data_IF_113641437904
#
_entry.id   IF_113641437904
#
_cell.length_a   1.000
_cell.length_b   1.000
_cell.length_c   1.000
_cell.angle_alpha   90.00
_cell.angle_beta   90.00
_cell.angle_gamma   90.00
#
_symmetry.space_group_name_H-M   'P 1'
#
loop_
_entity.id
_entity.type
_entity.pdbx_description
1 polymer ?
#
# COMPACT_ATOMS: atom_id res chain seq x y z
N UNK A 1 -15.71 0.04 -6.42
CA UNK A 1 -16.06 -1.08 -5.97
C UNK A 1 -17.58 -1.39 -6.61
N UNK A 2 -17.94 -2.87 -6.37
CA UNK A 2 -19.26 -3.30 -6.33
C UNK A 2 -20.39 -2.33 -4.75
N UNK A 3 -21.52 -2.24 -5.27
CA UNK A 3 -22.35 -1.32 -4.45
C UNK A 3 -22.45 -2.37 -2.92
N UNK A 4 -22.28 -3.43 -2.92
CA UNK A 4 -22.12 -3.95 -1.84
C UNK A 4 -21.24 -3.49 -0.94
N UNK A 5 -19.60 -3.26 -1.37
CA UNK A 5 -18.15 -3.47 -0.52
C UNK A 5 -18.89 -1.35 0.10
N UNK A 6 -19.24 -0.93 -0.88
CA UNK A 6 -19.78 0.83 -0.75
C UNK A 6 -20.26 0.51 0.60
N UNK A 7 -21.25 -0.22 1.00
CA UNK A 7 -22.47 0.12 2.14
C UNK A 7 -21.56 -0.79 3.15
N UNK A 8 -20.51 -1.57 3.44
CA UNK A 8 -19.98 -1.71 4.49
C UNK A 8 -19.33 -0.41 5.05
N UNK A 9 -19.20 0.57 4.33
CA UNK A 9 -18.48 1.74 5.24
C UNK A 9 -19.12 2.84 5.16
N UNK A 10 -19.66 2.95 6.67
CA UNK A 10 -20.55 4.55 7.03
C UNK A 10 -19.06 5.71 7.42
N UNK A 11 -20.18 7.26 6.98
CA UNK A 11 -19.34 8.06 7.59
C UNK A 11 -18.52 8.04 9.30
N UNK A 12 -19.38 7.59 9.86
CA UNK A 12 -18.90 7.39 11.45
C UNK A 12 -18.10 5.66 11.77
N UNK A 13 -17.89 4.99 10.71
CA UNK A 13 -16.89 4.04 10.78
C UNK A 13 -15.56 4.52 10.46
N UNK A 14 -15.32 5.67 10.10
CA UNK A 14 -13.76 5.68 8.88
C UNK A 14 -13.43 7.00 9.74
N UNK A 15 -11.95 6.68 10.44
CA UNK A 15 -11.60 7.97 11.02
C UNK A 15 -11.28 9.02 10.30
N UNK A 16 -11.24 9.81 11.22
CA UNK A 16 -10.95 11.50 10.55
C UNK A 16 -9.60 11.66 9.94
N UNK A 17 -9.87 12.54 8.65
CA UNK A 17 -8.51 12.65 8.28
C UNK A 17 -7.63 13.46 9.06
N UNK A 18 -6.15 13.36 8.98
CA UNK A 18 -5.13 13.80 10.27
C UNK A 18 -4.76 15.25 9.38
N UNK A 19 -5.14 16.12 10.86
CA UNK A 19 -5.05 17.59 10.32
C UNK A 19 -3.55 18.09 11.10
N UNK A 20 -2.38 18.66 10.33
CA UNK A 20 -1.59 19.28 11.42
C UNK A 20 -2.14 20.57 12.08
N UNK A 21 -1.21 21.14 12.81
CA UNK A 21 -1.41 22.53 13.36
C UNK A 21 -0.88 23.79 12.51
N UNK A 22 -0.26 23.21 11.48
CA UNK A 22 0.06 23.82 10.12
C UNK A 22 -0.76 24.33 9.00
N UNK A 23 -1.84 23.57 8.88
CA UNK A 23 -2.53 22.81 7.78
C UNK A 23 -3.26 24.56 7.73
N UNK A 24 -3.64 25.33 9.02
CA UNK A 24 -4.23 26.65 8.94
C UNK A 24 -2.87 27.95 8.05
N UNK A 25 -1.54 27.60 8.58
CA UNK A 25 -1.03 28.55 7.57
C UNK A 25 -0.46 28.15 6.55
N UNK A 26 -0.46 27.54 5.93
CA UNK A 26 0.16 27.01 4.23
C UNK A 26 -1.56 27.29 3.28
N UNK A 27 -1.43 28.16 2.96
CA UNK A 27 -2.14 28.51 1.74
C UNK A 27 -1.66 27.65 0.66
N UNK A 28 -2.21 26.04 0.17
CA UNK A 28 -2.16 25.39 -0.48
C UNK A 28 -2.40 26.30 -1.83
N UNK A 29 -1.37 27.11 -2.40
CA UNK A 29 -1.96 27.58 -3.79
C UNK A 29 -2.47 26.69 -4.46
N UNK A 30 -3.98 26.63 -4.97
CA UNK A 30 -4.64 25.64 -5.63
C UNK A 30 -3.87 25.80 -7.00
N UNK A 31 -2.89 25.00 -7.06
CA UNK A 31 -1.83 24.46 -8.61
C UNK A 31 -3.49 23.68 -9.15
N UNK A 32 -4.14 24.34 -10.14
CA UNK A 32 -5.20 23.61 -10.62
C UNK A 32 -4.88 22.95 -12.12
N UNK A 33 -3.46 22.76 -12.03
CA UNK A 33 -2.40 22.10 -13.12
C UNK A 33 -1.67 20.98 -12.35
N UNK A 34 -1.97 20.63 -11.30
CA UNK A 34 -1.27 19.44 -10.58
C UNK A 34 -2.34 18.31 -10.47
N UNK A 35 -2.58 17.28 -11.66
CA UNK A 35 -2.87 16.24 -11.54
C UNK A 35 -3.01 15.20 -10.09
N UNK A 36 -1.72 15.76 -9.50
CA UNK A 36 -1.17 14.51 -8.24
C UNK A 36 -1.47 14.67 -7.19
N UNK A 37 -1.94 15.75 -6.54
CA UNK A 37 -2.49 16.48 -5.28
C UNK A 37 -3.63 17.45 -5.16
N UNK A 38 -4.77 16.55 -5.14
CA UNK A 38 -5.74 17.47 -5.45
C UNK A 38 -6.10 17.75 -4.06
N UNK A 39 -6.40 18.97 -4.03
CA UNK A 39 -6.90 19.66 -2.27
C UNK A 39 -8.24 19.25 -2.17
N UNK A 40 -8.58 18.75 -0.94
CA UNK A 40 -10.44 18.77 -1.46
C UNK A 40 -11.22 19.75 -1.65
N UNK A 41 -12.38 19.52 -1.82
CA UNK A 41 -13.36 20.75 -1.77
C UNK A 41 -13.53 20.89 -0.72
N UNK A 42 -13.93 22.24 -0.35
CA UNK A 42 -14.33 22.73 1.04
C UNK A 42 -15.50 21.86 1.69
N UNK A 43 -15.84 21.23 1.10
CA UNK A 43 -17.45 20.74 1.03
C UNK A 43 -16.95 19.59 2.23
N UNK A 44 -17.72 19.31 3.38
CA UNK A 44 -16.84 18.16 4.33
C UNK A 44 -18.15 16.88 4.14
N UNK A 45 -19.04 16.78 3.18
CA UNK A 45 -19.36 15.83 2.66
C UNK A 45 -18.48 15.07 1.82
N UNK A 46 -17.77 15.77 1.25
CA UNK A 46 -16.93 14.87 0.24
C UNK A 46 -15.96 14.19 0.73
N UNK A 47 -15.24 14.59 1.86
CA UNK A 47 -14.47 14.28 2.44
C UNK A 47 -14.82 12.78 3.13
N UNK A 48 -15.95 12.69 3.61
CA UNK A 48 -16.05 11.47 4.50
C UNK A 48 -16.90 10.42 2.96
N UNK A 49 -17.18 10.52 1.88
CA UNK A 49 -17.41 9.56 1.05
C UNK A 49 -16.43 9.00 0.22
N UNK A 50 -15.24 9.74 0.12
CA UNK A 50 -14.06 9.58 -0.60
C UNK A 50 -13.30 8.02 0.05
N UNK A 51 -13.20 8.16 1.30
CA UNK A 51 -12.37 7.72 2.15
C UNK A 51 -13.27 5.95 1.98
N UNK A 52 -14.90 6.12 2.33
CA UNK A 52 -15.65 4.90 2.17
C UNK A 52 -15.73 3.91 0.96
N UNK A 53 -15.39 5.16 -0.43
CA UNK A 53 -15.10 4.57 -1.67
C UNK A 53 -13.56 4.03 -2.04
N UNK A 54 -12.67 3.97 -0.93
CA UNK A 54 -11.52 3.62 -1.50
C UNK A 54 -11.41 2.32 -0.45
N UNK A 55 -11.82 2.36 1.29
CA UNK A 55 -11.87 1.07 1.68
C UNK A 55 -13.06 -0.05 1.18
N UNK A 56 -13.65 0.25 0.39
CA UNK A 56 -14.56 -0.78 -0.29
C UNK A 56 -14.08 -1.04 -1.61
N UNK A 57 -13.11 -0.81 -2.36
CA UNK A 57 -12.07 -0.90 -2.99
C UNK A 57 -10.89 -1.90 -2.62
N UNK A 58 -10.28 -1.76 -1.10
CA UNK A 58 -9.67 -2.39 -0.90
C UNK A 58 -10.17 -3.48 -0.13
N UNK A 59 -11.11 -3.93 0.41
CA UNK A 59 -12.63 -5.09 0.82
C UNK A 59 -12.52 -5.67 -0.36
N UNK A 60 -12.31 -5.15 -1.62
CA UNK A 60 -13.15 -5.97 -3.08
C UNK A 60 -11.97 -6.42 -3.02
N UNK A 61 -10.69 -5.82 -3.20
CA UNK A 61 -9.32 -6.17 -3.81
C UNK A 61 -8.94 -7.74 -3.11
N UNK A 62 -9.20 -7.38 -1.30
CA UNK A 62 -8.94 -8.62 -0.71
C UNK A 62 -9.16 -9.93 -0.71
N UNK A 63 -10.92 -9.66 -1.18
CA UNK A 63 -11.94 -10.70 -1.71
C UNK A 63 -11.13 -11.32 -2.85
N UNK A 64 -10.40 -10.93 -3.92
CA UNK A 64 -9.92 -11.49 -4.76
C UNK A 64 -8.66 -11.86 -4.86
N UNK A 65 -7.41 -11.27 -4.06
CA UNK A 65 -6.46 -11.85 -3.40
C UNK A 65 -6.88 -13.46 -2.92
N UNK A 66 -7.56 -13.29 -2.17
CA UNK A 66 -8.57 -14.79 -1.63
C UNK A 66 -8.47 -15.82 -2.60
N UNK A 67 -9.25 -14.96 -3.26
CA UNK A 67 -9.36 -16.15 -4.32
C UNK A 67 -8.41 -16.69 -5.34
N UNK A 68 -8.10 -15.70 -5.30
CA UNK A 68 -5.94 -16.74 -5.78
C UNK A 68 -5.47 -17.33 -5.32
N UNK A 69 -5.69 -17.03 -3.67
CA UNK A 69 -5.04 -17.87 -2.32
C UNK A 69 -5.63 -19.20 -2.46
N UNK A 70 -6.71 -19.13 -2.94
CA UNK A 70 -7.60 -20.20 -2.95
C UNK A 70 -7.63 -21.60 -3.78
N UNK A 71 -7.27 -20.89 -4.77
CA UNK A 71 -6.63 -21.12 -6.30
C UNK A 71 -5.60 -22.28 -6.30
N UNK A 72 -4.35 -21.30 -5.53
CA UNK A 72 -2.92 -21.98 -5.27
C UNK A 72 -2.68 -23.23 -4.46
N UNK A 73 -3.93 -23.06 -3.81
CA UNK A 73 -4.25 -24.46 -2.68
C UNK A 73 -4.48 -25.21 -3.31
N UNK A 74 -5.67 -25.14 -3.80
CA UNK A 74 -6.51 -26.05 -4.59
C UNK A 74 -5.84 -26.76 -5.84
N UNK A 75 -4.83 -26.34 -6.52
CA UNK A 75 -3.92 -26.33 -7.59
C UNK A 75 -2.20 -27.26 -6.66
N UNK A 76 -2.80 -27.52 -5.21
CA UNK A 76 -1.70 -27.93 -4.32
C UNK A 76 0.09 -27.28 -4.30
N UNK A 77 -0.30 -26.09 -5.35
CA UNK A 77 1.43 -25.27 -5.55
C UNK A 77 1.76 -24.40 -4.08
N UNK A 78 0.85 -24.09 -3.19
CA UNK A 78 0.63 -22.84 -2.25
C UNK A 78 2.08 -23.32 -2.06
N UNK A 79 2.63 -24.73 -1.30
CA UNK A 79 3.72 -24.77 -0.33
C UNK A 79 5.54 -24.80 -1.56
N UNK A 80 4.83 -23.92 -3.13
CA UNK A 80 6.34 -23.93 -3.90
C UNK A 80 6.18 -22.67 -4.26
N UNK A 81 5.27 -21.44 -3.53
CA UNK A 81 4.51 -20.09 -3.85
C UNK A 81 5.03 -19.19 -3.26
N UNK A 82 5.78 -18.15 -3.59
CA UNK A 82 5.83 -17.03 -3.06
C UNK A 82 5.19 -15.89 -3.16
N UNK A 83 4.51 -14.96 -2.35
CA UNK A 83 3.72 -14.05 -2.68
C UNK A 83 4.45 -13.01 -1.97
N UNK A 84 4.81 -12.12 -2.52
CA UNK A 84 4.78 -10.45 -2.72
C UNK A 84 4.45 -9.09 -2.04
N UNK A 85 3.38 -8.83 -1.47
CA UNK A 85 2.75 -7.76 -1.89
C UNK A 85 2.83 -6.82 -1.21
N UNK A 86 3.03 -5.90 -1.82
CA UNK A 86 3.50 -4.30 -1.93
C UNK A 86 2.35 -3.20 -2.74
N UNK A 87 2.26 -2.02 -2.50
CA UNK A 87 1.64 -0.80 -3.16
C UNK A 87 2.53 0.04 -3.92
N UNK A 88 2.28 0.29 -4.90
CA UNK A 88 3.16 1.95 -5.67
C UNK A 88 3.46 2.44 -4.90
N UNK A 89 2.14 3.32 -4.66
CA UNK A 89 2.24 4.27 -3.32
C UNK A 89 1.29 4.42 -2.40
N UNK A 90 0.69 5.68 -1.54
CA UNK A 90 0.05 5.06 -0.88
C UNK A 90 -1.39 6.84 -1.38
N UNK A 91 -1.99 6.60 -0.57
CA UNK A 91 -3.01 7.82 -0.80
C UNK A 91 -3.41 8.52 0.52
N UNK A 92 -3.65 10.16 0.33
CA UNK A 92 -3.45 10.85 1.70
C UNK A 92 -5.06 10.96 2.05
N UNK A 93 -6.31 10.18 1.36
CA UNK A 93 -7.08 9.88 1.60
C UNK A 93 -8.20 11.29 2.58
N UNK A 94 -7.56 12.83 2.56
CA UNK A 94 -8.03 13.81 3.18
C UNK A 94 -6.88 14.25 4.14
N UNK A 95 -5.76 13.41 4.79
CA UNK A 95 -4.84 13.96 5.46
C UNK A 95 -4.02 15.13 5.00
N UNK A 96 -3.93 16.01 6.14
CA UNK A 96 -3.40 17.69 4.99
C UNK A 96 -4.37 18.33 4.10
N UNK A 97 -5.78 17.53 3.92
CA UNK A 97 -6.73 18.48 3.08
C UNK A 97 -6.32 17.98 1.80
N UNK A 98 -5.61 16.92 1.52
CA UNK A 98 -5.00 16.81 0.56
C UNK A 98 -5.60 15.08 -0.05
N UNK A 99 -5.61 14.79 -1.30
CA UNK A 99 -5.86 13.26 -1.80
C UNK A 99 -4.96 13.14 -2.87
N UNK A 100 -5.05 11.68 -2.95
CA UNK A 100 -4.24 11.08 -3.62
C UNK A 100 -2.85 10.98 -4.11
N UNK A 101 -1.59 10.93 -3.76
CA UNK A 101 -0.07 11.25 -3.70
C UNK A 101 0.54 12.21 -4.28
N UNK A 102 2.35 11.95 -4.23
CA UNK A 102 3.30 12.88 -5.19
C UNK A 102 3.54 14.17 -3.80
N UNK A 103 3.26 13.75 -2.30
CA UNK A 103 3.66 14.80 -1.52
C UNK A 103 4.16 13.52 -0.72
N UNK A 104 5.38 14.09 -0.04
CA UNK A 104 6.29 12.61 0.77
C UNK A 104 5.78 13.15 2.36
N UNK A 105 4.25 13.03 2.29
CA UNK A 105 3.82 12.66 3.48
C UNK A 105 3.71 11.34 4.02
N UNK A 106 3.31 10.51 4.65
CA UNK A 106 3.28 9.02 5.13
C UNK A 106 1.98 8.54 5.09
N UNK A 107 0.86 9.04 4.73
CA UNK A 107 0.07 9.22 3.66
C UNK A 107 -0.25 8.39 2.16
N UNK A 108 0.78 9.24 1.30
CA UNK A 108 1.42 8.82 0.24
C UNK A 108 2.72 7.91 0.15
N UNK A 109 3.70 7.95 0.72
CA UNK A 109 5.37 7.59 0.82
C UNK A 109 5.14 6.17 1.64
N UNK A 110 4.25 5.62 2.81
CA UNK A 110 4.05 4.50 3.47
C UNK A 110 3.13 3.57 3.48
N UNK A 111 3.79 2.59 2.33
CA UNK A 111 2.70 1.71 1.74
C UNK A 111 2.81 0.44 2.17
N UNK A 112 2.00 -0.86 2.51
CA UNK A 112 2.18 -2.05 2.81
C UNK A 112 3.31 -2.66 1.86
N UNK A 113 4.18 -3.68 2.90
CA UNK A 113 4.81 -4.39 2.03
C UNK A 113 5.25 -5.52 2.32
N UNK A 114 4.87 -6.71 2.49
CA UNK A 114 5.30 -8.10 3.22
C UNK A 114 5.52 -9.09 1.81
N UNK A 115 6.31 -10.38 2.45
CA UNK A 115 6.62 -11.58 1.87
C UNK A 115 6.16 -12.53 2.26
N UNK A 116 5.68 -13.43 1.84
CA UNK A 116 5.07 -14.50 2.38
C UNK A 116 5.00 -15.94 2.03
N UNK A 117 5.44 -16.99 1.98
CA UNK A 117 6.10 -18.56 1.28
C UNK A 117 6.73 -19.10 1.86
N UNK A 118 7.44 -20.36 1.64
CA UNK A 118 8.18 -21.41 2.55
C UNK A 118 9.02 -21.00 3.27
N UNK A 119 9.10 -21.09 4.56
CA UNK A 119 10.72 -20.49 5.50
C UNK A 119 11.79 -20.52 4.88
N UNK A 120 11.95 -21.57 4.54
CA UNK A 120 13.06 -21.86 3.69
C UNK A 120 13.59 -21.33 2.57
N UNK A 121 13.04 -19.80 2.20
CA UNK A 121 12.95 -18.91 1.37
C UNK A 121 12.68 -17.85 1.85
N UNK A 122 11.72 -17.26 2.76
CA UNK A 122 11.63 -16.01 3.29
C UNK A 122 11.78 -15.95 5.09
N UNK A 123 12.31 -16.78 5.96
CA UNK A 123 12.68 -17.08 6.81
C UNK A 123 11.16 -17.09 7.31
N UNK A 124 11.36 -17.26 8.78
CA UNK A 124 10.41 -17.22 10.04
C UNK A 124 9.35 -16.27 9.50
N UNK A 125 8.11 -17.45 9.74
CA UNK A 125 6.73 -16.70 9.82
C UNK A 125 6.28 -15.45 11.30
N UNK A 126 5.81 -14.61 10.67
CA UNK A 126 5.08 -13.78 11.50
C UNK A 126 6.41 -12.69 12.19
N UNK A 127 7.55 -12.71 11.37
CA UNK A 127 8.98 -11.34 11.46
C UNK A 127 7.81 -10.55 11.35
N UNK A 128 8.51 -9.15 12.40
CA UNK A 128 8.19 -8.01 11.61
C UNK A 128 9.55 -7.48 11.65
N UNK A 129 10.07 -6.73 10.47
CA UNK A 129 11.33 -5.90 10.27
C UNK A 129 11.23 -4.87 10.19
N UNK A 130 11.82 -3.77 11.11
CA UNK A 130 11.33 -2.58 10.99
C UNK A 130 12.46 -1.24 10.15
N UNK A 131 13.53 -2.27 9.92
CA UNK A 131 14.59 -1.94 8.76
C UNK A 131 13.92 -0.81 7.53
N UNK A 132 14.62 -0.09 7.07
CA UNK A 132 14.20 0.93 5.47
C UNK A 132 14.17 0.15 4.64
N UNK A 133 13.05 0.20 4.20
CA UNK A 133 12.59 -0.91 2.51
C UNK A 133 11.94 0.42 1.51
N UNK A 134 12.17 0.01 0.16
CA UNK A 134 12.29 0.98 -0.54
C UNK A 134 11.80 0.29 -1.74
N UNK A 135 10.69 0.75 -2.76
CA UNK A 135 10.31 -0.23 -3.75
C UNK A 135 11.39 -0.31 -5.38
N UNK A 136 11.84 -0.20 -4.85
CA UNK A 136 13.31 -0.39 -5.33
C UNK A 136 13.97 -1.67 -5.38
N UNK A 137 13.62 -1.84 -3.44
CA UNK A 137 14.11 -3.40 -3.42
C UNK A 137 13.76 -4.39 -3.86
N UNK A 138 12.31 -4.18 -4.02
CA UNK A 138 10.77 -5.54 -4.60
C UNK A 138 12.10 -6.14 -5.66
N UNK A 139 12.67 -5.46 -6.45
CA UNK A 139 13.03 -6.39 -8.04
C UNK A 139 14.53 -6.90 -7.71
N UNK A 140 15.57 -7.00 -6.95
CA UNK A 140 16.82 -6.96 -6.11
C UNK A 140 16.57 -8.60 -5.56
N UNK A 141 15.10 -8.51 -4.55
CA UNK A 141 14.41 -9.55 -3.53
C UNK A 141 13.69 -10.53 -4.36
N UNK A 142 13.20 -10.41 -5.57
CA UNK A 142 12.59 -11.16 -5.96
C UNK A 142 13.99 -12.28 -7.22
N UNK A 143 14.48 -11.47 -8.19
CA UNK A 143 15.92 -12.24 -8.86
C UNK A 143 16.40 -12.97 -7.97
N UNK A 144 16.84 -12.59 -6.36
CA UNK A 144 17.32 -13.29 -5.33
C UNK A 144 16.05 -14.83 -4.87
N UNK A 145 15.48 -14.74 -4.35
CA UNK A 145 14.28 -15.39 -4.60
C UNK A 145 14.20 -16.63 -5.37
N UNK A 146 14.40 -16.01 -6.98
CA UNK A 146 14.51 -16.55 -8.61
C UNK A 146 15.00 -17.67 -8.48
N UNK A 147 16.68 -17.10 -7.61
CA UNK A 147 18.15 -17.51 -7.48
C UNK A 147 18.91 -17.17 -9.41
N UNK A 148 18.12 -15.82 -9.08
CA UNK A 148 18.66 -15.24 -10.66
C UNK A 148 19.59 -14.24 -10.56
N UNK A 149 20.37 -13.99 -11.06
CA UNK A 149 22.02 -13.00 -10.85
C UNK A 149 21.04 -11.83 -10.60
N UNK A 150 21.59 -10.44 -10.09
CA UNK A 150 21.27 -9.30 -9.66
C UNK A 150 21.91 -8.71 -10.62
N UNK A 151 21.39 -7.71 -11.69
CA UNK A 151 22.70 -7.15 -12.48
C UNK A 151 22.73 -5.78 -11.76
N UNK A 152 24.40 -5.71 -12.21
CA UNK A 152 25.00 -4.55 -11.64
C UNK A 152 24.54 -3.34 -11.60
N UNK A 153 23.27 -2.88 -12.61
CA UNK A 153 22.43 -1.65 -12.69
C UNK A 153 21.44 -1.39 -11.88
N UNK A 154 21.27 -2.69 -11.07
CA UNK A 154 20.06 -2.27 -9.85
C UNK A 154 20.78 -1.37 -8.58
N UNK A 155 19.94 -0.42 -8.16
CA UNK A 155 20.19 0.53 -7.46
C UNK A 155 19.76 0.10 -6.02
N UNK A 156 18.63 -1.20 -5.67
CA UNK A 156 18.04 -1.13 -4.92
C UNK A 156 18.65 -2.63 -4.11
N UNK A 157 18.68 -2.84 -2.76
CA UNK A 157 18.97 -4.06 -2.11
C UNK A 157 18.00 -4.92 -1.57
N UNK A 158 18.07 -6.38 -2.10
CA UNK A 158 17.48 -6.95 -1.75
C UNK A 158 16.98 -7.66 0.20
N UNK A 159 15.85 -7.61 0.04
CA UNK A 159 15.65 -7.47 1.74
C UNK A 159 15.32 -8.88 2.47
N UNK A 160 16.27 -9.76 1.67
CA UNK A 160 16.32 -11.38 2.20
C UNK A 160 17.13 -11.38 3.53
N UNK A 161 17.92 -10.32 3.23
CA UNK A 161 19.19 -10.43 4.39
C UNK A 161 18.48 -9.66 5.60
N UNK A 162 17.80 -9.07 5.44
CA UNK A 162 17.00 -8.22 6.50
C UNK A 162 15.86 -9.47 7.17
N UNK A 163 15.52 -9.98 6.64
CA UNK A 163 14.24 -10.67 6.96
C UNK A 163 14.97 -12.42 7.43
N UNK A 164 16.35 -12.50 7.18
CA UNK A 164 16.79 -13.82 7.93
C UNK A 164 17.45 -13.66 8.86
N UNK A 165 17.40 -12.25 9.46
CA UNK A 165 18.16 -11.81 10.96
C UNK A 165 16.76 -11.97 11.92
#
# INVERSE_FOLDING_TARGET
APEYYVNLYTAESLAEPWRGDWNDCVRWERDSHSYHAQTAPSDESYIHQLPAGYYAAITHMDHQIGRLVSALVEEQIMDNTIILFVSDHGEMLGDHLMFQKAKPFQGSIRVPLFISGPERYVGKHGTVCTDLAELRDVMPTLLELAGAPIPETVDGTSLLLTVAR
#
